data_IF_354580862238
#
_entry.id   IF_354580862238
#
_cell.length_a   1.000
_cell.length_b   1.000
_cell.length_c   1.000
_cell.angle_alpha   90.00
_cell.angle_beta   90.00
_cell.angle_gamma   90.00
#
_symmetry.space_group_name_H-M   'P 1'
#
loop_
_entity.id
_entity.type
_entity.pdbx_description
1 polymer ?
#
# COMPACT_ATOMS: atom_id res chain seq x y z
N UNK A 1 -6.86 17.59 31.63
CA UNK A 1 -6.84 18.43 30.05
C UNK A 1 -5.88 17.74 29.12
N UNK A 2 -6.85 17.69 28.11
CA UNK A 2 -5.81 16.48 26.99
C UNK A 2 -5.97 17.77 25.37
N UNK A 3 -4.39 17.86 25.69
CA UNK A 3 -3.84 18.66 24.46
C UNK A 3 -4.04 17.67 23.32
N UNK A 4 -5.16 18.50 22.25
CA UNK A 4 -5.31 17.99 21.00
C UNK A 4 -4.07 18.62 20.25
N UNK A 5 -3.17 18.45 20.19
CA UNK A 5 -2.33 19.38 19.10
C UNK A 5 -2.35 18.80 17.96
N UNK A 6 -3.41 19.99 16.86
CA UNK A 6 -3.89 19.72 15.69
C UNK A 6 -2.25 19.77 14.76
N UNK A 7 -2.22 18.90 14.07
CA UNK A 7 -0.75 18.63 13.22
C UNK A 7 -0.72 19.81 12.15
N UNK A 8 0.54 20.94 12.81
CA UNK A 8 0.70 21.33 11.59
C UNK A 8 1.30 21.08 10.18
N UNK A 9 1.06 21.68 9.41
CA UNK A 9 1.64 21.51 8.18
C UNK A 9 3.44 22.32 8.04
N UNK A 10 3.98 21.40 7.81
CA UNK A 10 5.53 21.69 7.58
C UNK A 10 6.02 22.72 6.68
N UNK A 11 6.54 24.05 6.88
CA UNK A 11 6.78 24.85 5.95
C UNK A 11 7.59 24.60 4.88
N UNK A 12 8.12 23.53 4.63
CA UNK A 12 9.15 22.60 3.79
C UNK A 12 8.04 23.19 1.96
N UNK A 13 8.79 24.05 1.29
CA UNK A 13 8.19 23.98 0.06
C UNK A 13 7.81 22.47 -1.18
N UNK A 14 8.90 21.65 -0.76
CA UNK A 14 8.90 20.45 -1.56
C UNK A 14 9.09 19.41 -0.28
N UNK A 15 7.61 19.17 0.49
CA UNK A 15 8.01 17.73 1.21
C UNK A 15 7.96 16.56 0.75
N UNK A 16 9.62 16.17 1.07
CA UNK A 16 9.63 14.77 0.63
C UNK A 16 8.66 13.36 1.00
N UNK A 17 8.40 12.62 0.70
CA UNK A 17 7.40 11.76 1.17
C UNK A 17 8.20 10.20 1.49
N UNK A 18 8.90 10.32 2.30
CA UNK A 18 9.23 8.82 2.80
C UNK A 18 8.51 8.02 2.40
N UNK A 19 8.84 6.58 1.79
CA UNK A 19 8.33 5.27 1.49
C UNK A 19 7.79 4.66 2.85
N UNK A 20 8.97 4.44 4.06
CA UNK A 20 8.71 4.10 5.58
C UNK A 20 8.13 5.05 6.11
N UNK A 21 7.36 4.70 7.04
CA UNK A 21 6.24 5.96 7.61
C UNK A 21 5.57 5.25 8.75
N UNK A 22 5.83 6.07 10.13
CA UNK A 22 5.06 6.15 11.30
C UNK A 22 3.81 5.46 11.48
N UNK A 23 3.32 4.84 12.19
CA UNK A 23 1.94 4.01 12.45
C UNK A 23 0.43 4.94 12.19
N UNK A 24 1.07 6.54 12.45
CA UNK A 24 0.38 7.50 12.71
C UNK A 24 -0.14 8.39 11.27
N UNK A 25 1.63 8.29 10.39
CA UNK A 25 1.24 8.24 8.79
C UNK A 25 -0.03 7.19 8.19
N UNK A 26 0.98 6.00 8.26
CA UNK A 26 -0.03 4.81 8.09
C UNK A 26 -1.52 4.94 8.23
N UNK A 27 -1.90 5.46 9.45
CA UNK A 27 -3.51 5.12 9.72
C UNK A 27 -3.80 6.11 8.81
N UNK A 28 -3.27 7.31 8.87
CA UNK A 28 -3.88 8.43 7.90
C UNK A 28 -4.30 8.46 6.37
N UNK A 29 -3.38 7.46 5.86
CA UNK A 29 -3.25 6.43 4.84
C UNK A 29 -4.14 5.93 4.62
N UNK A 30 -4.95 5.14 5.43
CA UNK A 30 -5.94 4.13 5.62
C UNK A 30 -6.89 5.11 5.79
N UNK A 31 -7.27 6.28 6.34
CA UNK A 31 -8.44 7.30 6.34
C UNK A 31 -9.03 7.15 8.16
N UNK A 32 -7.68 6.47 8.87
CA UNK A 32 -7.91 6.15 10.58
C UNK A 32 -7.44 7.01 11.32
N UNK A 33 -8.47 7.71 12.21
CA UNK A 33 -7.25 8.05 13.22
C UNK A 33 -5.93 6.82 13.98
N UNK A 34 -5.25 7.72 14.79
CA UNK A 34 -4.13 6.25 14.93
C UNK A 34 -4.72 5.48 16.24
N UNK A 35 -5.92 5.94 17.24
CA UNK A 35 -6.28 4.23 17.86
C UNK A 35 -7.15 4.12 17.10
N UNK A 36 -7.72 4.07 16.18
CA UNK A 36 -8.68 3.20 15.47
C UNK A 36 -8.04 2.32 14.73
N UNK A 37 -6.80 2.89 13.72
CA UNK A 37 -6.06 1.87 13.24
C UNK A 37 -5.23 0.77 14.53
N UNK A 38 -4.90 1.13 15.66
CA UNK A 38 -4.19 0.37 16.44
C UNK A 38 -5.58 -1.08 16.68
N UNK A 39 -6.53 -0.25 16.69
CA UNK A 39 -7.75 -1.23 17.29
C UNK A 39 -7.88 -2.70 16.13
N UNK A 40 -8.12 -1.63 15.00
CA UNK A 40 -8.35 -2.73 13.52
C UNK A 40 -7.25 -3.40 13.39
N UNK A 41 -6.09 -3.03 13.56
CA UNK A 41 -4.20 -3.81 13.52
C UNK A 41 -4.93 -5.25 13.39
N UNK A 42 -4.65 -5.86 14.59
CA UNK A 42 -4.70 -7.22 14.59
C UNK A 42 -5.85 -8.19 13.64
N UNK A 43 -7.10 -7.64 13.12
CA UNK A 43 -7.94 -8.22 12.32
C UNK A 43 -7.18 -7.51 10.53
N UNK A 44 -6.64 -6.55 10.75
CA UNK A 44 -6.18 -6.12 9.62
C UNK A 44 -4.68 -7.13 9.04
N UNK A 45 -3.88 -7.40 9.97
CA UNK A 45 -2.91 -8.19 10.07
C UNK A 45 -3.87 -9.78 9.77
N UNK A 46 -4.37 -10.35 10.22
CA UNK A 46 -5.29 -11.53 9.95
C UNK A 46 -5.71 -11.83 8.77
N UNK A 47 -6.07 -10.24 7.49
CA UNK A 47 -6.12 -10.42 6.46
C UNK A 47 -5.32 -9.79 5.60
N UNK A 48 -3.70 -10.37 5.96
CA UNK A 48 -2.25 -10.26 5.38
C UNK A 48 -1.94 -8.66 5.31
N UNK A 49 -2.39 -7.52 5.80
CA UNK A 49 -2.04 -6.36 6.31
C UNK A 49 -0.52 -6.35 6.78
N UNK A 50 0.40 -5.52 6.09
CA UNK A 50 2.14 -5.28 6.03
C UNK A 50 1.95 -5.39 7.79
N UNK A 51 3.24 -6.54 8.59
CA UNK A 51 3.52 -6.01 9.56
C UNK A 51 4.68 -4.61 9.49
N UNK A 52 4.75 -3.60 10.58
CA UNK A 52 5.57 -2.72 10.82
C UNK A 52 7.12 -3.07 11.06
N UNK A 53 8.14 -2.58 10.19
CA UNK A 53 9.55 -3.00 10.31
C UNK A 53 9.95 -2.91 12.01
N UNK A 54 10.40 -3.99 11.79
CA UNK A 54 10.85 -4.74 13.78
C UNK A 54 11.51 -3.56 14.10
N UNK A 55 12.69 -2.75 13.31
CA UNK A 55 14.12 -2.19 13.92
C UNK A 55 13.48 -0.64 14.57
N UNK A 56 12.22 -0.11 13.63
CA UNK A 56 12.20 1.16 13.12
C UNK A 56 11.02 1.40 13.62
N UNK A 57 9.81 0.44 13.64
CA UNK A 57 8.18 0.64 13.85
C UNK A 57 7.62 0.94 13.02
N UNK A 58 7.96 1.54 11.23
CA UNK A 58 7.99 2.07 10.41
C UNK A 58 6.79 0.55 9.87
N UNK A 59 5.70 1.57 8.80
CA UNK A 59 5.08 1.07 7.81
C UNK A 59 6.14 1.18 6.27
N UNK A 60 5.57 -0.04 5.70
CA UNK A 60 6.03 0.49 4.15
C UNK A 60 5.07 1.12 3.35
N UNK A 61 4.57 2.26 2.67
CA UNK A 61 3.40 2.41 2.13
C UNK A 61 3.55 1.89 0.92
N UNK A 62 4.14 0.97 0.15
CA UNK A 62 4.03 0.72 -1.28
C UNK A 62 3.47 -1.05 -1.23
N UNK A 63 3.56 -1.48 0.35
CA UNK A 63 3.40 -2.73 0.58
C UNK A 63 1.76 -2.83 1.09
N UNK A 64 2.06 -1.40 1.47
CA UNK A 64 -0.01 -1.36 2.10
C UNK A 64 -0.54 -1.10 0.34
N UNK A 65 -0.09 -0.72 -0.50
CA UNK A 65 -0.36 -0.14 -1.85
C UNK A 65 -1.15 -1.95 -2.57
N UNK A 66 0.10 -2.84 -2.10
CA UNK A 66 0.30 -3.95 -2.97
C UNK A 66 -0.77 -4.69 -2.00
N UNK A 67 -1.18 -4.68 -1.00
CA UNK A 67 -1.92 -5.15 -0.60
C UNK A 67 -3.34 -4.78 -0.65
N UNK A 68 -3.81 -3.48 -0.67
CA UNK A 68 -5.28 -3.09 -1.23
C UNK A 68 -5.08 -3.82 -2.67
N UNK A 69 -4.63 -3.21 -3.47
CA UNK A 69 -4.61 -3.90 -4.78
C UNK A 69 -4.73 -5.66 -4.82
N UNK A 70 -4.01 -6.16 -4.15
CA UNK A 70 -4.86 -7.78 -3.98
C UNK A 70 -5.69 -7.92 -3.62
N UNK A 71 -6.17 -7.31 -2.72
CA UNK A 71 -7.60 -7.26 -1.52
C UNK A 71 -8.63 -6.58 -2.92
N UNK A 72 -8.71 -5.72 -3.58
CA UNK A 72 -9.58 -4.94 -4.36
C UNK A 72 -9.18 -5.83 -6.14
N UNK A 73 -8.64 -7.12 -5.72
CA UNK A 73 -8.15 -7.67 -7.19
C UNK A 73 -7.84 -7.10 -8.49
N UNK A 74 -6.73 -6.08 -7.85
CA UNK A 74 -6.41 -4.77 -8.68
C UNK A 74 -5.06 -5.87 -9.54
N UNK A 75 -4.39 -6.15 -8.15
CA UNK A 75 -2.53 -6.60 -8.33
C UNK A 75 -2.85 -7.98 -9.28
N UNK A 76 -3.96 -8.66 -9.90
CA UNK A 76 -4.32 -9.24 -10.66
C UNK A 76 -5.09 -9.89 -11.73
N UNK A 77 -5.99 -8.62 -12.59
CA UNK A 77 -6.56 -8.98 -13.94
C UNK A 77 -5.76 -9.15 -15.00
N UNK A 78 -4.32 -9.63 -14.61
CA UNK A 78 -3.50 -10.20 -15.56
C UNK A 78 -4.60 -11.30 -16.15
N UNK A 79 -5.76 -11.19 -16.66
CA UNK A 79 -6.12 -11.93 -17.40
C UNK A 79 -5.69 -11.97 -18.91
N UNK A 80 -4.47 -12.70 -19.10
CA UNK A 80 -3.76 -12.79 -20.36
C UNK A 80 -3.02 -11.29 -20.44
N UNK A 81 -1.79 -11.13 -19.71
CA UNK A 81 -0.70 -10.40 -20.41
C UNK A 81 -0.05 -11.72 -21.35
N UNK A 82 -0.35 -12.45 -22.14
CA UNK A 82 0.33 -13.02 -23.11
C UNK A 82 1.61 -12.87 -23.18
N UNK A 83 2.61 -14.17 -23.02
CA UNK A 83 4.35 -13.43 -23.34
C UNK A 83 3.94 -12.80 -24.83
N UNK A 84 4.88 -11.49 -25.01
CA UNK A 84 5.37 -11.16 -26.23
C UNK A 84 5.66 -12.44 -27.37
N UNK A 85 6.37 -13.05 -26.72
CA UNK A 85 6.28 -14.40 -27.63
C UNK A 85 4.88 -15.50 -27.95
N UNK A 86 4.50 -16.05 -26.96
CA UNK A 86 3.12 -16.20 -27.33
C UNK A 86 2.30 -15.35 -28.84
N UNK A 87 2.25 -14.44 -28.23
CA UNK A 87 1.43 -12.71 -29.36
C UNK A 87 2.34 -13.30 -30.45
N UNK A 88 3.34 -13.40 -30.45
CA UNK A 88 4.40 -13.37 -32.26
C UNK A 88 3.76 -14.88 -32.50
N UNK A 89 3.93 -16.02 -31.44
CA UNK A 89 3.52 -17.03 -32.26
C UNK A 89 2.27 -17.33 -32.82
N UNK A 90 0.86 -16.78 -31.80
CA UNK A 90 -0.05 -17.02 -32.20
C UNK A 90 -0.58 -16.01 -33.95
N UNK A 91 0.47 -15.39 -34.01
CA UNK A 91 0.52 -14.27 -35.40
C UNK A 91 0.90 -15.21 -36.35
N UNK A 92 2.31 -15.60 -35.96
CA UNK A 92 3.05 -16.40 -37.62
C UNK A 92 1.85 -17.85 -37.69
N UNK A 93 1.44 -18.66 -36.68
CA UNK A 93 0.50 -19.13 -36.96
C UNK A 93 -1.00 -19.51 -37.92
N UNK A 94 -1.00 -17.67 -38.07
CA UNK A 94 -2.36 -17.49 -38.80
C UNK A 94 -1.94 -16.73 -40.32
N UNK A 95 -0.48 -16.74 -40.42
CA UNK A 95 -0.42 -16.56 -41.78
C UNK A 95 0.53 -17.64 -43.12
N UNK A 96 0.11 -19.01 -42.43
CA UNK A 96 0.43 -20.22 -42.91
C UNK A 96 -0.60 -20.82 -43.43
#
# INVERSE_FOLDING_TARGET
MTQTHAPQPSSVRFPVQPRLVPAIKAARYLHLTLPEFMELLPALQHQGFPRACPITGNYDLVAIDAWQDKRSGLAGSGSGAQSSAEIARARLATLG
#
